data_IF_771361313322
#
_entry.id   IF_771361313322
#
_cell.length_a   1.000
_cell.length_b   1.000
_cell.length_c   1.000
_cell.angle_alpha   90.00
_cell.angle_beta   90.00
_cell.angle_gamma   90.00
#
_symmetry.space_group_name_H-M   'P 1'
#
loop_
_entity.id
_entity.type
_entity.pdbx_description
1 polymer ?
#
# COMPACT_ATOMS: atom_id res chain seq x y z
N UNK A 1 19.88 22.21 8.48
CA UNK A 1 20.35 20.86 8.80
C UNK A 1 19.07 20.18 8.05
N UNK A 2 19.52 19.43 6.80
CA UNK A 2 18.51 18.47 6.12
C UNK A 2 18.01 17.43 6.32
N UNK A 3 17.42 17.33 7.59
CA UNK A 3 16.81 15.64 8.22
C UNK A 3 15.28 15.59 7.21
N UNK A 4 15.41 14.18 6.34
CA UNK A 4 14.36 13.57 5.73
C UNK A 4 14.30 13.28 4.49
N UNK A 5 15.63 13.81 3.76
CA UNK A 5 15.39 13.12 2.16
C UNK A 5 16.25 12.25 2.04
N UNK A 6 17.14 11.35 2.92
CA UNK A 6 17.41 10.38 2.90
C UNK A 6 16.74 8.43 3.45
N UNK A 7 15.17 8.67 3.02
CA UNK A 7 14.61 7.24 3.73
C UNK A 7 14.25 6.26 2.10
N UNK A 8 14.29 7.02 1.19
CA UNK A 8 14.27 6.27 0.09
C UNK A 8 15.56 5.48 -0.64
N UNK A 9 16.51 5.38 0.10
CA UNK A 9 17.99 4.52 -0.43
C UNK A 9 18.18 3.42 0.61
N UNK A 10 17.50 2.54 0.95
CA UNK A 10 17.47 1.35 1.09
C UNK A 10 17.20 0.32 -0.37
N UNK A 11 18.56 1.05 -1.24
CA UNK A 11 18.51 -0.10 -1.86
C UNK A 11 19.76 -1.30 -1.44
N UNK A 12 19.06 -1.84 -1.11
CA UNK A 12 20.29 -3.13 -0.14
C UNK A 12 20.13 -4.34 -1.53
N UNK A 13 19.57 -4.18 -2.49
CA UNK A 13 19.62 -5.17 -4.11
C UNK A 13 18.78 -4.50 -5.04
N UNK A 14 19.45 -4.61 -6.09
CA UNK A 14 18.95 -3.98 -7.46
C UNK A 14 17.44 -4.17 -7.75
N UNK A 15 16.98 -5.49 -6.76
CA UNK A 15 15.09 -6.03 -6.65
C UNK A 15 14.34 -4.80 -5.90
N UNK A 16 15.07 -4.37 -4.92
CA UNK A 16 14.55 -3.61 -3.82
C UNK A 16 14.31 -2.33 -4.40
N UNK A 17 14.85 -1.64 -5.40
CA UNK A 17 14.58 -0.49 -6.05
C UNK A 17 13.60 -0.43 -7.03
N UNK A 18 13.28 -1.39 -7.77
CA UNK A 18 12.46 -1.71 -8.57
C UNK A 18 11.12 -1.82 -8.04
N UNK A 19 10.76 -2.91 -6.63
CA UNK A 19 9.75 -2.87 -5.72
C UNK A 19 9.49 -1.46 -5.40
N UNK A 20 10.17 -0.84 -4.82
CA UNK A 20 9.85 0.67 -4.27
C UNK A 20 9.35 1.38 -5.72
N UNK A 21 9.69 1.08 -6.63
CA UNK A 21 8.84 2.12 -8.16
C UNK A 21 7.65 1.23 -8.30
N UNK A 22 7.15 0.22 -7.95
CA UNK A 22 6.03 -0.37 -8.32
C UNK A 22 5.18 0.32 -7.04
N UNK A 23 5.73 0.52 -5.70
CA UNK A 23 4.94 0.98 -4.63
C UNK A 23 4.84 2.46 -4.28
N UNK A 24 5.31 3.12 -5.11
CA UNK A 24 5.76 4.80 -5.30
C UNK A 24 4.75 4.86 -6.59
N UNK A 25 4.38 3.96 -7.49
CA UNK A 25 3.35 4.09 -8.65
C UNK A 25 1.73 4.03 -8.09
N UNK A 26 1.91 2.94 -7.19
CA UNK A 26 0.55 2.64 -6.59
C UNK A 26 0.13 3.69 -5.65
N UNK A 27 0.93 4.35 -4.91
CA UNK A 27 0.79 5.30 -4.34
C UNK A 27 -0.21 6.36 -4.75
N UNK A 28 0.60 6.55 -5.78
CA UNK A 28 0.32 7.72 -6.86
C UNK A 28 -0.82 7.80 -7.20
N UNK A 29 -1.08 6.31 -7.91
CA UNK A 29 -2.40 6.48 -8.24
C UNK A 29 -3.50 5.53 -7.17
N UNK A 30 -3.46 5.88 -5.69
CA UNK A 30 -4.41 5.98 -5.12
C UNK A 30 -4.45 7.49 -5.06
N UNK A 31 -3.54 8.17 -4.67
CA UNK A 31 -3.50 9.85 -4.37
C UNK A 31 -4.50 10.27 -5.93
N UNK A 32 -4.65 9.69 -6.72
CA UNK A 32 -4.98 9.90 -8.25
C UNK A 32 -6.69 9.53 -8.04
N UNK A 33 -6.92 8.18 -7.39
CA UNK A 33 -8.39 7.84 -6.46
C UNK A 33 -9.25 8.55 -5.74
N UNK A 34 -8.01 9.32 -5.30
CA UNK A 34 -8.67 9.77 -4.09
C UNK A 34 -8.63 8.71 -2.91
N UNK A 35 -8.13 7.87 -2.77
CA UNK A 35 -8.20 6.95 -1.84
C UNK A 35 -6.97 6.92 -0.59
N UNK A 36 -7.25 6.95 0.48
CA UNK A 36 -6.11 6.79 1.21
C UNK A 36 -5.16 6.00 1.33
N UNK A 37 -3.95 6.33 0.65
CA UNK A 37 -2.97 5.13 0.26
C UNK A 37 -2.06 4.49 1.63
N UNK A 38 -2.22 4.69 2.52
CA UNK A 38 -1.64 3.99 4.16
C UNK A 38 -2.93 2.79 3.94
N UNK A 39 -3.90 3.36 4.31
CA UNK A 39 -5.59 2.27 4.32
C UNK A 39 -5.14 1.08 3.23
N UNK A 40 -4.86 1.60 1.75
CA UNK A 40 -4.94 0.80 1.08
C UNK A 40 -3.69 -0.11 0.81
N UNK A 41 -2.67 0.21 1.15
CA UNK A 41 -1.72 -0.80 1.80
C UNK A 41 -1.40 -1.51 2.59
N UNK A 42 -2.06 -0.86 3.81
CA UNK A 42 -2.32 -1.88 4.92
C UNK A 42 -3.57 -2.70 4.65
N UNK A 43 -4.70 -2.77 4.20
CA UNK A 43 -5.51 -3.40 3.67
C UNK A 43 -5.19 -4.58 2.84
N UNK A 44 -4.23 -4.16 1.64
CA UNK A 44 -3.49 -5.34 0.47
C UNK A 44 -2.52 -6.11 0.86
N UNK A 45 -1.18 -5.84 1.60
CA UNK A 45 -0.42 -6.01 2.60
C UNK A 45 -1.19 -7.15 3.55
N UNK A 46 -1.77 -7.43 4.57
CA UNK A 46 -2.55 -7.98 5.06
C UNK A 46 -3.46 -9.24 4.31
N UNK A 47 -4.76 -8.27 2.76
CA UNK A 47 -4.90 -9.45 2.13
C UNK A 47 -4.26 -10.33 1.46
N UNK A 48 -3.08 -9.69 0.82
CA UNK A 48 -2.02 -11.13 -0.19
C UNK A 48 -1.66 -11.78 0.18
N UNK A 49 -1.73 -11.91 1.60
CA UNK A 49 -1.03 -13.61 2.81
C UNK A 49 -2.54 -14.44 2.25
N UNK A 50 -3.67 -13.51 2.20
CA UNK A 50 -4.69 -14.61 2.13
C UNK A 50 -5.60 -14.92 1.03
N UNK A 51 -5.76 -13.82 -0.12
CA UNK A 51 -6.23 -13.88 -1.56
C UNK A 51 -5.38 -14.91 -1.80
N UNK A 52 -6.04 -15.58 -2.70
CA UNK A 52 -5.79 -16.35 -4.25
C UNK A 52 -4.67 -15.92 -5.63
N UNK A 53 -3.46 -15.66 -5.60
CA UNK A 53 -2.63 -14.81 -6.79
C UNK A 53 -3.54 -14.99 -7.72
N UNK A 54 -4.58 -15.87 -8.37
CA UNK A 54 -4.98 -15.54 -9.73
C UNK A 54 -6.39 -14.25 -9.41
N UNK A 55 -6.86 -13.74 -8.63
CA UNK A 55 -7.83 -12.49 -8.32
C UNK A 55 -6.80 -11.11 -7.55
N UNK A 56 -5.60 -10.91 -7.98
CA UNK A 56 -4.77 -9.76 -8.02
C UNK A 56 -5.63 -8.58 -8.52
N UNK A 57 -6.06 -8.52 -9.47
CA UNK A 57 -6.82 -7.65 -10.19
C UNK A 57 -7.99 -7.35 -9.44
N UNK A 58 -8.44 -7.92 -8.14
CA UNK A 58 -9.30 -7.25 -7.06
C UNK A 58 -8.50 -6.38 -6.29
N UNK A 59 -7.28 -6.40 -5.93
CA UNK A 59 -6.38 -5.04 -5.65
C UNK A 59 -6.00 -4.25 -6.05
N UNK A 60 -6.08 -3.91 -7.21
CA UNK A 60 -5.72 -3.07 -7.97
C UNK A 60 -6.91 -1.73 -7.06
N UNK A 61 -6.00 -0.47 -7.10
CA UNK A 61 -7.11 0.64 -6.06
C UNK A 61 -8.00 0.95 -6.47
N UNK A 62 -8.44 0.79 -8.27
CA UNK A 62 -9.55 1.04 -8.52
C UNK A 62 -10.91 -0.04 -8.21
N UNK A 63 -10.65 -1.41 -8.14
CA UNK A 63 -11.76 -2.39 -7.82
C UNK A 63 -11.41 -2.30 -6.18
N UNK A 64 -10.38 -2.09 -5.34
CA UNK A 64 -10.51 -2.05 -4.35
C UNK A 64 -11.13 -0.96 -3.42
N UNK A 65 -10.85 -0.05 -4.32
CA UNK A 65 -12.15 1.46 -3.66
C UNK A 65 -13.25 0.71 -3.99
N UNK A 66 -14.00 -0.10 -4.53
CA UNK A 66 -15.48 -0.85 -4.81
C UNK A 66 -15.73 -1.54 -3.74
N UNK A 67 -14.39 -2.72 -3.41
CA UNK A 67 -14.97 -3.46 -2.93
C UNK A 67 -14.81 -3.62 -1.61
N UNK A 68 -13.92 -3.14 -1.10
CA UNK A 68 -12.94 -3.15 0.31
C UNK A 68 -13.08 -1.63 1.07
N UNK A 69 -13.59 -0.71 0.33
CA UNK A 69 -13.45 1.12 1.09
C UNK A 69 -14.33 1.17 2.51
N UNK A 70 -15.57 0.22 2.33
CA UNK A 70 -16.15 0.72 3.47
C UNK A 70 -15.82 -0.77 4.45
N UNK A 71 -15.07 -1.44 4.25
CA UNK A 71 -14.56 -2.69 5.31
C UNK A 71 -13.36 -2.85 5.20
N UNK A 72 -12.24 -2.24 5.19
CA UNK A 72 -10.89 -2.03 5.10
C UNK A 72 -10.09 -3.19 6.17
N UNK A 73 -9.41 -4.25 6.17
CA UNK A 73 -8.12 -4.57 7.14
C UNK A 73 -7.50 -3.58 7.34
N UNK A 74 -7.50 -3.73 8.92
CA UNK A 74 -6.80 -2.23 10.22
C UNK A 74 -6.16 -3.33 10.66
N UNK A 75 -5.11 -2.40 10.92
CA UNK A 75 -3.70 -3.29 11.69
C UNK A 75 -4.50 -2.96 13.52
N UNK A 76 -4.17 -4.16 14.10
CA UNK A 76 -4.73 -4.25 15.38
C UNK A 76 -4.38 -2.61 16.41
N UNK A 77 -3.08 -1.89 15.22
CA UNK A 77 -3.09 -0.58 16.22
C UNK A 77 -3.66 0.26 16.10
N UNK A 78 -4.38 0.59 15.32
CA UNK A 78 -5.13 1.46 15.11
C UNK A 78 -6.68 1.80 16.38
N UNK A 79 -5.87 2.39 17.15
CA UNK A 79 -6.91 3.07 18.45
C UNK A 79 -6.04 2.86 19.19
N UNK A 80 -4.47 1.97 19.54
CA UNK A 80 -3.79 2.27 20.90
C UNK A 80 -2.77 3.65 20.72
N UNK A 81 -3.35 4.75 20.31
CA UNK A 81 -2.32 5.29 20.66
C UNK A 81 -3.24 7.21 20.92
N UNK A 82 -3.74 6.83 21.83
CA UNK A 82 -3.81 7.77 22.44
C UNK A 82 -3.84 7.48 24.47
#
# INVERSE_FOLDING_TARGET
IAVGKKNWMFSWTEAGAEQLGIIYSLIATCRMQGIDPYTYLVDVLLRVGQHPASKVDELIPRHWKKMFQDNPMRSDLWGKGQ
#
